data_IF_892588305156
#
_entry.id   IF_892588305156
#
_cell.length_a   1.000
_cell.length_b   1.000
_cell.length_c   1.000
_cell.angle_alpha   90.00
_cell.angle_beta   90.00
_cell.angle_gamma   90.00
#
_symmetry.space_group_name_H-M   'P 1'
#
loop_
_entity.id
_entity.type
_entity.pdbx_description
1 polymer ?
#
# COMPACT_ATOMS: atom_id res chain seq x y z
N UNK A 1 10.56 7.80 36.81
CA UNK A 1 11.05 7.28 35.73
C UNK A 1 9.72 7.10 34.94
N UNK A 2 9.72 8.21 34.18
CA UNK A 2 8.45 8.70 33.24
C UNK A 2 8.45 7.53 32.11
N UNK A 3 7.23 6.69 31.82
CA UNK A 3 6.90 6.27 30.31
C UNK A 3 6.54 6.95 29.47
N UNK A 4 6.47 7.30 28.18
CA UNK A 4 6.08 8.24 27.26
C UNK A 4 4.45 7.88 27.05
N UNK A 5 3.62 8.80 27.47
CA UNK A 5 2.02 8.56 27.23
C UNK A 5 1.75 9.36 26.22
N UNK A 6 1.51 8.87 25.20
CA UNK A 6 0.80 9.60 23.87
C UNK A 6 -0.44 9.95 24.67
N UNK A 7 -1.10 10.91 23.18
CA UNK A 7 -2.11 11.22 23.56
C UNK A 7 -2.79 11.30 22.10
N UNK A 8 -3.95 10.83 21.42
CA UNK A 8 -4.63 11.11 20.12
C UNK A 8 -5.60 11.70 20.26
N UNK A 9 -5.96 12.64 18.86
CA UNK A 9 -7.22 13.24 18.55
C UNK A 9 -7.65 12.61 17.46
N UNK A 10 -8.77 12.68 18.20
CA UNK A 10 -10.21 11.46 17.01
C UNK A 10 -10.67 12.75 16.19
N UNK A 11 -10.72 12.90 15.27
CA UNK A 11 -11.22 13.99 14.15
C UNK A 11 -13.02 13.33 14.22
N UNK A 12 -13.42 14.51 14.26
CA UNK A 12 -15.28 14.24 14.77
C UNK A 12 -15.32 14.41 13.28
N UNK A 13 -16.09 13.02 12.80
CA UNK A 13 -16.77 12.92 11.59
C UNK A 13 -17.85 13.82 11.82
N UNK A 14 -18.69 13.62 12.63
CA UNK A 14 -19.55 15.23 12.99
C UNK A 14 -19.53 16.34 12.96
N UNK A 15 -19.60 17.54 12.43
CA UNK A 15 -19.30 18.71 12.81
C UNK A 15 -19.89 19.23 14.43
N UNK A 16 -21.05 18.30 14.66
CA UNK A 16 -21.81 18.24 16.10
C UNK A 16 -21.04 17.70 17.27
N UNK A 17 -20.10 17.26 17.42
CA UNK A 17 -19.24 16.52 18.23
C UNK A 17 -17.94 17.22 18.37
N UNK A 18 -17.76 17.42 19.84
CA UNK A 18 -16.41 17.73 20.49
C UNK A 18 -15.48 16.87 19.96
N UNK A 19 -13.76 17.67 19.67
CA UNK A 19 -12.86 16.46 19.98
C UNK A 19 -12.80 15.83 21.13
N UNK A 20 -12.45 14.99 21.27
CA UNK A 20 -11.74 14.85 22.68
C UNK A 20 -10.28 14.31 22.63
N UNK A 21 -9.36 14.44 23.41
CA UNK A 21 -7.81 14.04 23.75
C UNK A 21 -8.18 12.91 24.56
N UNK A 22 -7.97 11.83 24.27
CA UNK A 22 -7.20 10.14 25.12
C UNK A 22 -5.78 9.91 25.36
N UNK A 23 -5.93 9.62 26.34
CA UNK A 23 -4.37 9.41 27.01
C UNK A 23 -4.29 8.24 26.52
N UNK A 24 -2.95 7.02 26.43
CA UNK A 24 -2.59 6.17 25.45
C UNK A 24 -1.70 5.45 26.30
N UNK A 25 -1.50 4.57 26.29
CA UNK A 25 0.01 3.80 27.32
C UNK A 25 0.58 2.76 25.91
N UNK A 26 -0.26 2.75 25.10
CA UNK A 26 0.47 1.76 23.56
C UNK A 26 -0.78 2.49 22.40
N UNK A 27 0.14 2.78 21.45
CA UNK A 27 -0.35 3.04 19.73
C UNK A 27 0.14 1.27 19.14
N UNK A 28 -1.29 1.13 18.73
CA UNK A 28 -0.76 -0.06 17.57
C UNK A 28 -1.74 0.01 16.45
N UNK A 29 -0.25 0.35 15.22
CA UNK A 29 -0.55 0.49 13.83
C UNK A 29 -1.32 -0.70 12.89
N UNK A 30 -2.50 -0.53 12.95
CA UNK A 30 -2.97 -1.76 12.50
C UNK A 30 -3.70 -1.65 10.85
N UNK A 31 -3.51 -0.97 10.68
CA UNK A 31 -3.94 0.19 9.48
C UNK A 31 -3.59 -0.49 8.10
N UNK A 32 -2.92 -1.93 7.96
CA UNK A 32 -2.89 -3.03 6.94
C UNK A 32 -1.70 -2.28 6.01
N UNK A 33 -1.72 -2.31 4.89
CA UNK A 33 -0.91 -2.64 3.29
C UNK A 33 -1.55 -1.33 2.30
N UNK A 34 -0.55 -1.13 1.77
CA UNK A 34 -0.77 -0.78 0.38
C UNK A 34 -0.95 -1.30 -0.60
N UNK A 35 -1.90 -2.33 -1.03
CA UNK A 35 -2.09 -3.68 -2.10
C UNK A 35 -1.80 -2.78 -3.34
N UNK A 36 -2.19 -1.77 -3.42
CA UNK A 36 -2.06 -1.30 -5.23
C UNK A 36 -0.63 -0.36 -5.23
N UNK A 37 0.19 -0.78 -4.19
CA UNK A 37 1.58 -0.17 -4.32
C UNK A 37 2.67 -1.48 -5.19
N UNK A 38 2.41 -2.40 -5.46
CA UNK A 38 3.20 -2.72 -5.89
C UNK A 38 4.38 -2.69 -6.87
N UNK A 39 4.63 -1.48 -7.22
CA UNK A 39 5.83 -0.95 -7.68
C UNK A 39 6.92 0.20 -7.38
N UNK A 40 6.04 0.77 -5.92
CA UNK A 40 6.51 2.25 -5.80
C UNK A 40 7.84 2.21 -4.96
N UNK A 41 8.07 1.27 -4.46
CA UNK A 41 9.52 0.98 -4.34
C UNK A 41 10.88 0.86 -4.97
N UNK A 42 10.57 -0.17 -5.76
CA UNK A 42 11.37 -0.33 -7.30
C UNK A 42 11.49 0.02 -8.67
N UNK A 43 12.29 0.68 -9.43
CA UNK A 43 12.11 1.48 -10.31
C UNK A 43 12.19 0.26 -11.73
N UNK A 44 11.41 -0.12 -12.25
CA UNK A 44 11.59 -1.54 -13.25
C UNK A 44 11.31 -1.33 -14.58
N UNK A 45 12.38 -1.51 -15.56
CA UNK A 45 12.46 -1.47 -16.99
C UNK A 45 12.39 -2.22 -17.85
N UNK A 46 11.22 -2.35 -18.67
CA UNK A 46 11.12 -3.45 -19.72
C UNK A 46 11.85 -2.98 -20.88
N UNK A 47 11.35 -4.24 -22.03
CA UNK A 47 11.86 -3.68 -23.25
C UNK A 47 11.58 -2.44 -23.69
N UNK A 48 12.46 -1.23 -23.97
CA UNK A 48 12.39 -0.09 -25.23
C UNK A 48 12.08 1.03 -23.90
N UNK A 49 12.33 0.39 -22.73
CA UNK A 49 12.87 1.48 -21.03
C UNK A 49 11.69 1.83 -20.88
N UNK A 50 10.21 0.93 -21.33
CA UNK A 50 8.93 0.84 -20.86
C UNK A 50 8.85 0.80 -19.27
N UNK A 51 8.29 2.14 -18.10
CA UNK A 51 8.22 1.55 -17.04
C UNK A 51 7.35 1.15 -16.12
N UNK A 52 7.14 -0.20 -15.49
CA UNK A 52 6.67 -0.95 -14.84
C UNK A 52 5.52 0.26 -14.36
N UNK A 53 5.80 0.91 -13.41
CA UNK A 53 4.90 1.72 -12.72
C UNK A 53 4.13 2.76 -14.02
N UNK A 54 4.86 3.40 -14.58
CA UNK A 54 3.75 4.36 -15.74
C UNK A 54 2.33 2.92 -16.35
N UNK A 55 3.21 1.78 -16.75
CA UNK A 55 2.47 1.09 -17.39
C UNK A 55 1.45 0.17 -16.62
N UNK A 56 1.23 0.31 -15.15
CA UNK A 56 0.41 0.03 -14.75
C UNK A 56 -1.26 1.15 -14.07
N UNK A 57 -0.07 2.23 -14.02
CA UNK A 57 -1.30 3.50 -13.55
C UNK A 57 -2.19 3.13 -12.35
N UNK A 58 -3.35 3.22 -12.34
CA UNK A 58 -4.49 2.73 -11.49
C UNK A 58 -4.68 1.28 -11.30
N UNK A 59 -4.15 0.39 -12.49
CA UNK A 59 -4.80 -0.91 -12.92
C UNK A 59 -3.62 -2.18 -12.55
N UNK A 60 -3.24 -2.73 -11.77
CA UNK A 60 -2.44 -3.43 -12.20
C UNK A 60 -2.69 -5.05 -12.92
N UNK A 61 -1.95 -5.36 -13.84
CA UNK A 61 -2.25 -6.27 -14.50
C UNK A 61 -0.73 -7.12 -15.27
N UNK A 62 -1.48 -8.68 -14.92
CA UNK A 62 -0.43 -9.58 -15.28
C UNK A 62 -1.17 -10.78 -16.19
N UNK A 63 -0.22 -11.41 -17.00
CA UNK A 63 -0.97 -13.13 -17.29
C UNK A 63 -0.91 -13.71 -16.37
N UNK A 64 -1.78 -14.43 -16.23
CA UNK A 64 -1.81 -15.55 -15.34
C UNK A 64 -0.89 -15.38 -14.02
N UNK A 65 -1.29 -13.92 -13.45
CA UNK A 65 -0.32 -13.99 -12.51
C UNK A 65 0.83 -13.85 -11.84
N UNK A 66 1.40 -14.21 -12.69
CA UNK A 66 3.16 -14.54 -13.05
C UNK A 66 3.84 -13.51 -13.97
N UNK A 67 3.35 -13.23 -15.05
CA UNK A 67 4.08 -12.38 -16.01
C UNK A 67 3.32 -11.09 -16.59
N UNK A 68 4.45 -10.08 -17.35
CA UNK A 68 3.89 -8.85 -17.44
C UNK A 68 4.52 -8.70 -19.39
N UNK A 69 3.52 -8.22 -19.74
CA UNK A 69 3.83 -7.89 -21.05
C UNK A 69 5.00 -6.77 -21.01
N UNK A 70 5.97 -6.92 -22.20
CA UNK A 70 7.02 -6.04 -22.25
C UNK A 70 8.13 -6.14 -21.17
N UNK A 71 8.10 -7.16 -20.37
CA UNK A 71 9.27 -7.34 -19.28
C UNK A 71 9.48 -8.88 -19.57
N UNK A 72 10.33 -9.17 -20.72
CA UNK A 72 10.91 -10.79 -20.99
C UNK A 72 11.54 -11.26 -19.66
N UNK A 73 11.65 -11.96 -18.92
CA UNK A 73 12.71 -12.75 -17.52
C UNK A 73 11.97 -12.56 -16.55
N UNK A 74 10.61 -11.40 -16.21
CA UNK A 74 10.83 -11.27 -14.95
C UNK A 74 9.05 -12.10 -14.89
N UNK A 75 9.81 -12.77 -13.76
CA UNK A 75 8.57 -13.63 -12.80
C UNK A 75 7.90 -13.29 -11.82
N UNK A 76 7.03 -12.74 -11.02
CA UNK A 76 6.08 -12.44 -10.49
C UNK A 76 5.78 -13.92 -9.18
N UNK A 77 5.63 -13.92 -8.25
CA UNK A 77 5.30 -14.64 -7.30
C UNK A 77 4.07 -13.88 -6.62
N UNK A 78 2.54 -14.76 -6.80
CA UNK A 78 1.40 -13.73 -6.44
C UNK A 78 1.05 -11.97 -6.94
N UNK A 79 1.57 -12.34 -8.25
CA UNK A 79 0.80 -11.14 -8.78
C UNK A 79 -0.01 -10.77 -8.96
N UNK A 80 -0.59 -9.55 -9.34
CA UNK A 80 -1.95 -9.16 -9.51
C UNK A 80 -2.72 -9.78 -10.38
N UNK A 81 -4.20 -10.36 -9.79
CA UNK A 81 -4.88 -11.14 -10.27
C UNK A 81 -4.87 -12.58 -9.81
N UNK A 82 -3.62 -12.81 -9.26
CA UNK A 82 -3.61 -14.51 -8.38
C UNK A 82 -4.96 -15.03 -7.72
N UNK A 83 -4.99 -14.74 -6.44
CA UNK A 83 -5.84 -15.33 -6.18
C UNK A 83 -6.90 -14.01 -5.28
N UNK A 84 -8.16 -14.44 -4.57
CA UNK A 84 -8.41 -13.35 -3.37
C UNK A 84 -8.55 -14.06 -2.29
N UNK A 85 -7.23 -13.12 -1.58
CA UNK A 85 -7.44 -13.79 -0.32
C UNK A 85 -8.76 -12.91 0.67
#
# INVERSE_FOLDING_TARGET
>A
MSWLVGAYRERAQDPAVCEVEREIGVLIWGTGFDMNDSSGHFQIYGKGGINLTQLWGDYLETYRSVTIANFPDLFLTLGPNSANY
#
